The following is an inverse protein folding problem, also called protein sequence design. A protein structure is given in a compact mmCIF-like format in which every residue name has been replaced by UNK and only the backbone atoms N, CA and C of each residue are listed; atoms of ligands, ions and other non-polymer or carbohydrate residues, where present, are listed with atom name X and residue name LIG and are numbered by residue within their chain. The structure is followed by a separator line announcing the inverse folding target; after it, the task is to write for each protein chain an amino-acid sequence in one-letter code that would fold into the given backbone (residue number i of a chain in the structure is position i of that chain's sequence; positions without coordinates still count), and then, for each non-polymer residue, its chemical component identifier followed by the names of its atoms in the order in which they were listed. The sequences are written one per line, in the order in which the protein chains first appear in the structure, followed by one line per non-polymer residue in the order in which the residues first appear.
data_IF_899106259483
#
_entry.id   IF_899106259483
#
_cell.length_a   1.000
_cell.length_b   1.000
_cell.length_c   1.000
_cell.angle_alpha   90.00
_cell.angle_beta   90.00
_cell.angle_gamma   90.00
#
_symmetry.space_group_name_H-M   'P 1'
#
loop_
_entity.id
_entity.type
_entity.pdbx_description
1 polymer ?
#
# COMPACT_ATOMS: atom_id res chain seq x y z
N UNK A 1 -17.80 -5.19 4.49
CA UNK A 1 -17.74 -4.50 2.42
C UNK A 1 -16.17 -3.48 2.80
N UNK A 2 -16.58 -1.79 3.56
CA UNK A 2 -15.71 -0.98 3.67
C UNK A 2 -14.37 -1.68 3.83
N UNK A 3 -13.85 -2.08 5.03
CA UNK A 3 -13.49 -2.74 5.87
C UNK A 3 -12.14 -4.01 4.74
N UNK A 4 -12.78 -4.24 4.20
CA UNK A 4 -12.54 -5.25 3.25
C UNK A 4 -12.22 -4.83 2.01
N UNK A 5 -12.36 -3.65 1.57
CA UNK A 5 -12.01 -3.39 0.48
C UNK A 5 -10.54 -2.44 0.55
N UNK A 6 -10.58 -2.03 2.18
CA UNK A 6 -9.29 -1.30 2.45
C UNK A 6 -8.28 -2.13 2.94
N UNK A 7 -8.86 -3.42 3.58
CA UNK A 7 -7.79 -4.64 3.64
C UNK A 7 -6.98 -5.12 2.11
N UNK A 8 -7.54 -5.14 1.13
CA UNK A 8 -7.57 -5.26 0.01
C UNK A 8 -6.68 -4.61 -0.80
N UNK A 9 -6.88 -2.99 -0.37
CA UNK A 9 -5.91 -1.87 -0.95
C UNK A 9 -4.85 -2.02 -0.31
N UNK A 10 -4.61 -1.91 0.84
CA UNK A 10 -3.27 -2.45 1.59
C UNK A 10 -2.45 -3.50 1.54
N UNK A 11 -3.19 -4.56 1.50
CA UNK A 11 -2.34 -5.79 1.21
C UNK A 11 -1.79 -5.11 -0.41
N UNK A 12 -2.46 -4.67 -1.45
CA UNK A 12 -1.86 -4.68 -2.72
C UNK A 12 -0.51 -3.78 -3.03
N UNK A 13 -1.03 -2.26 -2.74
CA UNK A 13 -0.15 -1.27 -2.94
C UNK A 13 0.72 -0.52 -1.65
N UNK A 14 0.69 -1.24 -0.07
CA UNK A 14 1.70 -0.62 0.77
C UNK A 14 2.82 -0.46 0.48
N UNK A 15 3.52 -0.94 -0.69
CA UNK A 15 4.77 -0.82 -1.28
C UNK A 15 5.21 0.56 -2.38
N UNK A 16 4.04 1.08 -2.31
CA UNK A 16 4.26 2.48 -3.28
C UNK A 16 5.35 3.50 -2.90
N UNK A 17 6.14 3.44 -3.37
CA UNK A 17 7.64 4.75 -2.84
C UNK A 17 7.52 5.89 -3.00
N UNK A 18 8.16 6.69 -2.40
CA UNK A 18 7.95 8.50 -3.06
C UNK A 18 9.34 8.65 -3.18
N UNK A 19 9.51 8.86 -4.41
CA UNK A 19 10.66 9.37 -4.97
C UNK A 19 10.70 11.16 -5.45
N UNK A 20 9.67 11.79 -4.79
CA UNK A 20 9.37 13.29 -5.16
C UNK A 20 9.31 13.94 -6.47
N UNK A 21 9.23 12.54 -7.58
CA UNK A 21 9.10 13.09 -8.84
C UNK A 21 7.86 13.62 -9.98
N UNK A 22 7.57 14.59 -10.12
CA UNK A 22 5.92 14.79 -10.55
C UNK A 22 5.27 14.25 -11.55
N UNK A 23 5.66 14.12 -12.58
CA UNK A 23 5.29 13.11 -13.56
C UNK A 23 4.89 11.26 -12.83
N UNK A 24 5.43 11.06 -12.35
CA UNK A 24 5.54 9.81 -11.43
C UNK A 24 4.59 9.41 -10.75
N UNK A 25 4.32 10.63 -9.93
CA UNK A 25 3.53 11.16 -8.79
C UNK A 25 1.84 10.97 -9.56
N UNK A 26 1.78 11.72 -10.73
CA UNK A 26 0.19 11.65 -11.67
C UNK A 26 -0.04 9.86 -11.64
N UNK A 27 1.24 9.52 -12.26
CA UNK A 27 1.06 7.86 -12.70
C UNK A 27 0.53 7.16 -11.53
N UNK A 28 1.38 6.75 -10.33
CA UNK A 28 0.90 6.39 -9.02
C UNK A 28 0.04 6.42 -8.10
N UNK A 29 -0.72 7.99 -8.35
CA UNK A 29 -2.33 8.09 -8.32
C UNK A 29 -3.21 7.65 -8.98
N UNK A 30 -2.78 7.61 -10.75
CA UNK A 30 -3.76 6.87 -11.18
C UNK A 30 -3.55 5.49 -11.07
N UNK A 31 -2.88 4.40 -11.10
CA UNK A 31 -2.14 2.88 -10.36
C UNK A 31 -3.37 2.63 -8.87
N UNK A 32 -3.27 3.69 -8.35
CA UNK A 32 -3.67 3.86 -6.72
C UNK A 32 -5.41 3.76 -7.31
N UNK A 33 -5.69 4.43 -7.66
CA UNK A 33 -7.78 4.70 -8.34
C UNK A 33 -7.67 3.06 -9.13
N UNK A 34 -6.76 2.60 -10.09
CA UNK A 34 -7.46 1.05 -10.38
C UNK A 34 -7.18 0.37 -9.37
N UNK A 35 -6.56 0.29 -8.78
CA UNK A 35 -6.45 -0.37 -7.41
C UNK A 35 -7.34 -0.77 -6.77
N UNK A 36 -7.89 0.71 -6.30
CA UNK A 36 -8.79 0.90 -5.39
C UNK A 36 -10.13 0.15 -5.89
N UNK A 37 -10.53 0.55 -6.95
CA UNK A 37 -11.64 -0.14 -7.95
C UNK A 37 -12.09 -1.35 -7.93
N UNK A 38 -10.28 -2.18 -7.98
CA UNK A 38 -10.15 -3.68 -7.79
C UNK A 38 -10.32 -4.08 -6.85
N UNK A 39 -9.74 -3.84 -5.80
CA UNK A 39 -9.89 -4.27 -4.21
C UNK A 39 -11.35 -4.08 -3.94
N UNK A 40 -12.05 -2.52 -4.60
CA UNK A 40 -13.76 -2.76 -4.20
C UNK A 40 -14.33 -3.93 -4.75
N UNK A 41 -14.35 -4.15 -5.86
CA UNK A 41 -15.01 -5.36 -6.62
C UNK A 41 -14.63 -6.29 -6.20
N UNK A 42 -13.52 -6.66 -5.27
CA UNK A 42 -13.20 -8.27 -4.99
C UNK A 42 -13.99 -8.20 -3.65
N UNK A 43 -13.97 -7.00 -2.67
CA UNK A 43 -14.40 -6.76 -1.70
C UNK A 43 -16.11 -6.94 -1.63
N UNK A 44 -16.34 -6.42 -2.91
CA UNK A 44 -18.02 -6.92 -3.60
C UNK A 44 -18.20 -8.32 -3.82
N UNK A 45 -17.81 -8.99 -4.12
CA UNK A 45 -17.57 -10.20 -4.28
C UNK A 45 -17.15 -11.34 -3.05
N UNK A 46 -17.25 -10.89 -2.06
CA UNK A 46 -16.27 -11.48 -1.32
C UNK A 46 -15.36 -12.29 -0.68
N UNK A 47 -14.43 -11.83 -1.95
CA UNK A 47 -12.99 -12.00 -2.08
C UNK A 47 -12.03 -11.09 -1.67
N UNK A 48 -11.65 -11.15 -0.59
CA UNK A 48 -10.65 -10.56 0.73
C UNK A 48 -9.32 -10.89 0.86
N UNK A 49 -8.38 -10.55 1.03
CA UNK A 49 -7.06 -10.95 1.62
C UNK A 49 -7.16 -11.57 2.91
N UNK A 50 -6.48 -12.22 3.73
CA UNK A 50 -6.45 -12.50 4.97
C UNK A 50 -5.31 -12.95 5.48
N UNK A 51 -5.81 -13.01 7.25
CA UNK A 51 -4.22 -12.96 7.92
C UNK A 51 -3.49 -14.29 7.68
N UNK A 52 -2.23 -13.95 7.55
CA UNK A 52 -1.47 -14.48 6.76
C UNK A 52 -1.04 -14.41 5.12
N UNK A 53 -1.46 -13.72 4.41
CA UNK A 53 -1.48 -13.33 3.22
C UNK A 53 -0.20 -11.65 3.37
N UNK A 54 0.66 -11.99 3.97
CA UNK A 54 1.77 -11.33 4.15
C UNK A 54 1.71 -10.41 5.24
N UNK A 55 1.88 -8.86 4.94
CA UNK A 55 1.59 -7.58 5.86
C UNK A 55 -0.01 -7.49 6.45
N UNK A 56 -0.91 -8.43 5.93
CA UNK A 56 -2.20 -8.61 6.04
C UNK A 56 -2.68 -9.07 7.69
N UNK A 57 -3.43 -8.74 8.86
CA UNK A 57 -3.38 -8.52 10.11
C UNK A 57 -4.93 -9.51 9.91
N UNK A 58 -5.25 -9.49 11.03
CA UNK A 58 -6.40 -10.60 11.77
C UNK A 58 -7.49 -10.03 11.70
N UNK A 59 -7.47 -8.60 11.70
CA UNK A 59 -8.58 -7.10 11.35
C UNK A 59 -7.81 -5.78 10.56
N UNK A 60 -8.75 -5.37 10.32
CA UNK A 60 -8.31 -4.06 9.40
C UNK A 60 -7.11 -3.28 10.35
N UNK A 61 -7.54 -2.97 11.65
CA UNK A 61 -6.58 -2.16 12.25
C UNK A 61 -5.45 -2.75 12.58
N UNK A 62 -5.00 -4.12 12.53
CA UNK A 62 -3.88 -4.63 12.72
C UNK A 62 -2.97 -4.70 11.27
N UNK A 63 -3.94 -4.92 10.56
CA UNK A 63 -3.29 -4.17 9.12
C UNK A 63 -2.81 -3.15 8.73
N UNK A 64 -3.15 -2.34 8.94
CA UNK A 64 -3.06 -0.13 9.53
C UNK A 64 -2.04 -0.44 9.92
N UNK A 65 -2.22 -0.98 11.64
CA UNK A 65 -0.42 -1.19 12.23
C UNK A 65 0.50 -1.26 11.13
N UNK A 66 1.12 -2.69 10.60
CA UNK A 66 1.39 -2.98 10.35
C UNK A 66 1.92 -2.39 8.70
N UNK A 67 1.27 -1.52 8.39
CA UNK A 67 1.77 -0.56 7.15
C UNK A 67 2.09 0.49 7.70
N UNK A 68 1.65 1.08 9.01
CA UNK A 68 2.47 1.88 9.84
C UNK A 68 3.61 2.27 10.04
N UNK A 69 3.79 1.02 10.61
CA UNK A 69 5.35 0.35 10.60
C UNK A 69 6.23 0.02 9.46
N UNK A 70 5.98 -0.27 8.44
CA UNK A 70 6.57 -0.57 7.52
C UNK A 70 7.25 0.92 7.37
N UNK A 71 5.71 1.61 7.02
CA UNK A 71 6.09 3.18 6.52
C UNK A 71 7.06 4.26 7.32
N UNK A 72 6.69 3.76 8.80
CA UNK A 72 7.18 4.98 9.96
C UNK A 72 9.36 4.27 9.74
N UNK A 73 9.16 2.61 10.25
CA UNK A 73 10.46 2.40 10.68
C UNK A 73 11.32 1.55 9.43
N UNK A 74 10.84 0.64 8.73
CA UNK A 74 10.99 0.03 7.51
C UNK A 74 11.68 0.97 6.13
N UNK A 75 10.75 2.08 5.88
CA UNK A 75 11.00 3.06 4.86
C UNK A 75 12.30 4.20 5.40
N UNK A 76 12.70 4.46 6.19
CA UNK A 76 13.71 4.80 7.00
C UNK A 76 15.03 4.58 5.85
N UNK A 77 15.46 3.54 5.48
CA UNK A 77 16.64 3.24 4.86
C UNK A 77 16.23 2.93 3.19
N UNK A 78 15.18 2.94 3.13
CA UNK A 78 14.43 2.95 1.40
C UNK A 78 14.66 4.43 1.45
N UNK A 79 14.74 5.64 1.65
CA UNK A 79 14.48 6.76 1.97
C UNK A 79 15.81 7.57 1.58
N UNK A 80 17.05 6.90 2.58
CA UNK A 80 18.16 7.05 2.54
C UNK A 80 18.50 6.71 1.05
N UNK A 81 18.28 5.21 0.45
CA UNK A 81 18.54 4.78 -0.84
C UNK A 81 18.23 5.37 -1.90
N UNK A 82 17.13 6.24 -1.61
CA UNK A 82 16.35 6.84 -3.03
C UNK A 82 17.80 8.14 -2.92
N UNK A 83 17.23 8.85 -1.72
CA UNK A 83 18.31 9.80 -1.92
C UNK A 83 19.74 9.87 -2.40
N UNK A 84 20.31 8.61 -1.87
CA UNK A 84 21.63 8.25 -2.37
C UNK A 84 21.21 8.20 -4.70
N UNK A 85 20.39 7.72 -4.73
CA UNK A 85 20.02 7.04 -6.14
C UNK A 85 19.34 9.09 -6.71
N UNK A 86 18.88 9.46 -6.10
CA UNK A 86 18.99 11.34 -6.55
C UNK A 86 19.72 12.06 -6.52
N UNK A 87 20.92 11.62 -5.89
CA UNK A 87 21.85 12.98 -5.74
C UNK A 87 23.33 12.06 -6.61
N UNK A 88 22.85 10.96 -7.12
CA UNK A 88 24.22 10.79 -7.82
C UNK A 88 24.56 11.32 -9.48
#
# INVERSE_FOLDING_TARGET
MVCDAITNILGNLSGVICDGAKASCAMKISSGIYSAFDATMLALHKDVLKSGDGIVGVDIEETIRNVGELAQCGMKGTDETILGIMTK
#
